data_IF_786792480315
#
_entry.id   IF_786792480315
#
_cell.length_a   1.000
_cell.length_b   1.000
_cell.length_c   1.000
_cell.angle_alpha   90.00
_cell.angle_beta   90.00
_cell.angle_gamma   90.00
#
_symmetry.space_group_name_H-M   'P 1'
#
loop_
_entity.id
_entity.type
_entity.pdbx_description
1 polymer ?
#
# COMPACT_ATOMS: atom_id res chain seq x y z
N UNK A 1 29.43 -36.05 7.56
CA UNK A 1 29.34 -35.34 6.28
C UNK A 1 28.46 -33.92 6.95
N UNK A 2 29.37 -32.75 7.08
CA UNK A 2 28.11 -31.78 7.27
C UNK A 2 27.08 -31.72 6.10
N UNK A 3 25.75 -31.55 6.86
CA UNK A 3 25.28 -31.21 5.88
C UNK A 3 25.24 -29.76 4.69
N UNK A 4 24.73 -30.39 3.33
CA UNK A 4 25.08 -29.06 2.76
C UNK A 4 23.94 -27.88 3.39
N UNK A 5 24.53 -26.18 3.43
CA UNK A 5 24.27 -25.40 4.02
C UNK A 5 23.04 -24.86 2.92
N UNK A 6 22.23 -23.97 3.66
CA UNK A 6 20.99 -23.48 2.58
C UNK A 6 21.19 -21.97 2.79
N UNK A 7 20.13 -21.49 1.69
CA UNK A 7 19.93 -20.67 1.74
C UNK A 7 18.82 -19.58 2.29
N UNK A 8 18.69 -18.74 3.36
CA UNK A 8 17.31 -18.00 3.23
C UNK A 8 17.04 -16.66 2.80
N UNK A 9 16.19 -16.74 2.90
CA UNK A 9 14.92 -15.76 2.41
C UNK A 9 14.10 -15.25 2.96
N UNK A 10 14.40 -13.90 3.60
CA UNK A 10 13.27 -12.81 4.88
C UNK A 10 12.77 -12.05 3.68
N UNK A 11 11.53 -11.71 3.49
CA UNK A 11 10.74 -11.00 2.46
C UNK A 11 10.01 -10.33 3.57
N UNK A 12 9.47 -8.77 3.33
CA UNK A 12 8.62 -7.77 3.99
C UNK A 12 7.31 -8.71 3.99
N UNK A 13 6.42 -8.73 5.17
CA UNK A 13 4.83 -9.12 5.23
C UNK A 13 4.29 -8.15 6.48
N UNK A 14 2.90 -7.88 6.42
CA UNK A 14 1.98 -8.77 5.10
C UNK A 14 2.24 -7.52 3.89
N UNK A 15 2.97 -7.81 2.97
CA UNK A 15 2.74 -7.24 1.64
C UNK A 15 2.88 -7.88 0.32
N UNK A 16 2.39 -7.50 -0.73
CA UNK A 16 2.24 -8.34 -1.64
C UNK A 16 3.84 -7.66 -2.74
N UNK A 17 4.10 -6.76 -2.89
CA UNK A 17 5.64 -6.64 -3.43
C UNK A 17 6.25 -7.58 -2.41
N UNK A 18 7.04 -7.56 -1.24
CA UNK A 18 7.65 -8.65 -0.15
C UNK A 18 7.30 -10.11 -0.51
N UNK A 19 6.18 -10.41 -1.05
CA UNK A 19 5.43 -11.58 -1.35
C UNK A 19 5.92 -11.87 -2.86
N UNK A 20 5.91 -11.03 -4.10
CA UNK A 20 6.44 -10.93 -5.26
C UNK A 20 7.90 -11.35 -5.36
N UNK A 21 8.64 -10.47 -4.48
CA UNK A 21 9.76 -10.96 -4.44
C UNK A 21 10.25 -12.23 -3.86
N UNK A 22 9.65 -12.70 -2.99
CA UNK A 22 10.09 -14.10 -2.37
C UNK A 22 9.39 -15.12 -3.48
N UNK A 23 8.79 -14.94 -4.50
CA UNK A 23 8.47 -15.73 -5.85
C UNK A 23 9.83 -15.74 -6.06
N UNK A 24 9.78 -15.02 -6.62
CA UNK A 24 11.50 -14.18 -7.59
C UNK A 24 12.14 -15.33 -7.12
N UNK A 25 12.52 -15.22 -5.70
CA UNK A 25 13.56 -16.13 -4.98
C UNK A 25 13.18 -17.40 -5.37
N UNK A 26 11.69 -17.87 -4.61
CA UNK A 26 11.24 -19.60 -4.83
C UNK A 26 11.80 -20.10 -6.24
N UNK A 27 11.32 -19.17 -7.57
CA UNK A 27 11.25 -19.58 -8.81
C UNK A 27 12.91 -20.06 -8.92
N UNK A 28 13.89 -18.97 -8.79
CA UNK A 28 15.42 -19.34 -9.00
C UNK A 28 15.55 -20.33 -7.99
N UNK A 29 15.08 -20.65 -6.80
CA UNK A 29 15.54 -21.87 -5.89
C UNK A 29 15.40 -23.35 -6.58
N UNK A 30 14.13 -22.75 -7.16
CA UNK A 30 13.29 -24.52 -7.69
C UNK A 30 14.27 -24.55 -9.18
N UNK A 31 14.45 -24.02 -9.85
CA UNK A 31 14.85 -23.65 -11.37
C UNK A 31 16.63 -24.36 -11.05
N UNK A 32 17.54 -24.05 -9.85
CA UNK A 32 18.62 -24.19 -9.47
C UNK A 32 18.63 -25.42 -8.84
N UNK A 33 17.60 -25.99 -8.31
CA UNK A 33 17.54 -27.03 -7.45
C UNK A 33 18.28 -26.82 -5.90
N UNK A 34 18.05 -25.65 -5.73
CA UNK A 34 19.32 -25.61 -4.57
C UNK A 34 17.87 -25.37 -3.11
N UNK A 35 18.95 -26.02 -1.94
CA UNK A 35 17.52 -25.61 -0.81
C UNK A 35 17.71 -24.18 -0.42
N UNK A 36 16.62 -23.94 0.25
CA UNK A 36 16.34 -22.57 0.99
C UNK A 36 15.06 -22.67 2.02
N UNK A 37 15.34 -21.57 2.88
CA UNK A 37 14.35 -21.79 3.77
C UNK A 37 13.33 -20.07 3.53
N UNK A 38 12.06 -19.56 3.78
CA UNK A 38 11.53 -18.93 3.58
C UNK A 38 10.91 -18.12 5.06
N UNK A 39 11.30 -16.97 5.32
CA UNK A 39 11.05 -16.18 6.86
C UNK A 39 10.12 -15.21 6.37
N UNK A 40 8.82 -15.21 6.08
CA UNK A 40 7.98 -13.68 6.16
C UNK A 40 8.34 -12.67 7.64
N UNK A 41 8.91 -11.85 7.30
CA UNK A 41 9.09 -10.58 8.14
C UNK A 41 8.23 -9.35 8.55
N UNK A 42 7.75 -9.34 9.23
CA UNK A 42 6.72 -7.66 9.71
C UNK A 42 7.89 -6.60 10.81
N UNK A 43 7.38 -5.59 10.19
CA UNK A 43 7.83 -4.34 10.99
C UNK A 43 7.21 -4.16 12.65
N UNK A 44 6.36 -4.93 12.51
CA UNK A 44 6.09 -4.67 13.82
C UNK A 44 6.80 -5.42 15.25
N UNK A 45 7.02 -6.90 14.87
CA UNK A 45 7.90 -7.53 15.11
C UNK A 45 9.25 -8.56 14.62
N UNK A 46 9.94 -7.63 13.95
CA UNK A 46 11.00 -7.61 12.98
C UNK A 46 12.20 -9.44 13.87
N UNK A 47 11.89 -9.82 12.33
CA UNK A 47 12.84 -11.11 12.69
C UNK A 47 14.58 -10.85 13.30
N UNK A 48 15.06 -11.22 14.71
CA UNK A 48 16.40 -11.23 15.12
C UNK A 48 17.28 -12.00 14.45
N UNK A 49 18.67 -11.79 14.12
CA UNK A 49 19.84 -12.76 14.06
C UNK A 49 19.64 -14.22 15.04
N UNK A 50 19.25 -13.94 16.32
CA UNK A 50 18.89 -15.05 17.03
C UNK A 50 17.66 -16.19 16.67
N UNK A 51 17.15 -15.30 16.17
CA UNK A 51 15.60 -16.56 15.38
C UNK A 51 15.99 -16.98 14.54
N UNK A 52 17.09 -17.56 13.58
CA UNK A 52 17.58 -17.76 12.87
C UNK A 52 18.65 -19.13 13.08
N UNK A 53 18.52 -19.90 11.81
CA UNK A 53 19.37 -21.12 12.36
C UNK A 53 21.07 -20.98 11.63
N UNK A 54 21.51 -19.80 11.86
CA UNK A 54 22.70 -19.00 11.33
C UNK A 54 23.99 -20.57 10.84
N UNK A 55 24.00 -21.14 11.47
CA UNK A 55 25.26 -22.47 11.52
C UNK A 55 24.23 -22.98 10.38
N UNK A 56 23.20 -23.34 9.70
CA UNK A 56 22.52 -24.28 8.63
C UNK A 56 22.39 -22.73 7.70
N UNK A 57 22.99 -21.82 7.55
CA UNK A 57 22.83 -20.94 6.39
C UNK A 57 24.31 -20.34 6.16
N UNK A 58 24.46 -20.70 4.45
CA UNK A 58 25.18 -19.93 3.47
C UNK A 58 24.82 -18.63 3.14
N UNK A 59 23.44 -18.04 2.55
CA UNK A 59 23.33 -17.35 1.85
C UNK A 59 22.32 -16.53 2.46
N UNK A 60 21.95 -15.09 2.69
CA UNK A 60 20.68 -14.31 3.36
C UNK A 60 20.20 -13.53 2.30
N UNK A 61 18.99 -13.60 1.84
CA UNK A 61 18.27 -12.70 1.19
C UNK A 61 17.21 -11.64 1.96
N UNK A 62 17.78 -10.47 1.91
CA UNK A 62 16.64 -9.42 2.09
C UNK A 62 15.92 -9.17 1.19
N UNK A 63 14.73 -9.36 1.20
CA UNK A 63 13.96 -8.49 -0.02
C UNK A 63 12.55 -7.70 0.53
N UNK A 64 12.28 -6.61 -0.11
CA UNK A 64 11.67 -5.58 0.04
C UNK A 64 12.01 -5.24 1.75
N UNK A 65 13.38 -5.10 2.33
CA UNK A 65 13.62 -4.57 3.92
C UNK A 65 15.09 -4.35 4.07
N UNK A 66 15.37 -4.62 5.06
CA UNK A 66 16.76 -4.10 5.71
C UNK A 66 16.84 -4.67 6.86
N UNK A 67 15.87 -4.94 7.77
CA UNK A 67 15.56 -5.05 9.16
C UNK A 67 15.91 -4.02 10.11
N UNK A 68 15.82 -4.27 11.28
CA UNK A 68 15.65 -3.45 12.58
C UNK A 68 17.30 -2.91 12.48
N UNK A 69 17.64 -1.94 12.99
CA UNK A 69 19.02 -1.13 13.14
C UNK A 69 20.05 -1.99 13.77
N UNK A 70 21.01 -2.41 13.32
CA UNK A 70 22.55 -3.27 13.72
C UNK A 70 21.76 -4.83 12.95
N UNK A 71 20.76 -5.02 12.61
CA UNK A 71 20.18 -6.41 11.87
C UNK A 71 21.85 -6.80 10.74
N UNK A 72 22.01 -6.08 9.65
CA UNK A 72 22.63 -6.71 8.77
C UNK A 72 24.11 -6.66 8.97
N UNK A 73 24.54 -5.57 10.02
CA UNK A 73 25.83 -6.03 10.64
C UNK A 73 26.01 -7.06 11.46
N UNK A 74 25.06 -7.16 12.23
CA UNK A 74 25.10 -8.57 12.55
C UNK A 74 25.06 -9.97 12.48
N UNK A 75 24.02 -9.85 11.18
CA UNK A 75 23.90 -11.38 10.51
C UNK A 75 25.31 -11.31 9.13
N UNK A 76 25.78 -10.76 8.89
CA UNK A 76 26.98 -10.29 7.62
C UNK A 76 28.37 -11.16 8.23
N UNK A 77 27.76 -11.10 10.20
CA UNK A 77 29.12 -11.79 11.20
C UNK A 77 28.66 -13.47 11.20
N UNK A 78 28.05 -13.65 10.38
CA UNK A 78 27.43 -15.09 11.02
C UNK A 78 27.17 -15.91 9.81
N UNK A 79 27.03 -15.70 8.36
CA UNK A 79 26.74 -16.25 7.28
C UNK A 79 27.60 -15.92 6.22
N UNK A 80 27.97 -16.65 4.96
CA UNK A 80 29.24 -16.40 4.03
C UNK A 80 28.43 -14.96 2.96
N UNK A 81 27.52 -14.73 2.71
CA UNK A 81 26.89 -13.72 2.06
C UNK A 81 25.50 -13.42 2.67
N UNK A 82 25.35 -11.78 2.60
CA UNK A 82 24.12 -11.19 2.77
C UNK A 82 23.58 -10.69 1.42
N UNK A 83 22.33 -10.43 0.92
CA UNK A 83 22.09 -10.04 -0.21
C UNK A 83 21.03 -8.59 -0.66
N UNK A 84 20.95 -7.41 -0.03
CA UNK A 84 19.74 -6.78 -0.03
C UNK A 84 19.15 -6.69 -1.42
N UNK A 85 18.01 -6.60 -1.58
CA UNK A 85 16.89 -6.04 -2.43
C UNK A 85 16.04 -5.37 -2.20
N UNK A 86 16.28 -3.96 -2.35
CA UNK A 86 14.78 -2.73 -1.63
C UNK A 86 15.06 -2.04 -2.29
N UNK A 87 13.92 -1.35 -2.19
CA UNK A 87 13.51 0.13 -2.86
C UNK A 87 13.33 1.01 -1.76
N UNK A 88 13.54 1.20 -0.81
CA UNK A 88 12.57 2.00 0.59
C UNK A 88 14.09 3.01 0.59
N UNK A 89 13.62 4.45 0.73
CA UNK A 89 14.66 5.86 1.16
C UNK A 89 15.04 5.41 2.16
N UNK A 90 14.28 5.07 3.44
CA UNK A 90 14.97 4.27 5.00
C UNK A 90 16.07 3.01 4.79
N UNK A 91 16.04 2.66 3.38
CA UNK A 91 16.86 1.45 3.36
C UNK A 91 18.38 2.26 3.05
N UNK A 92 17.91 2.56 2.25
CA UNK A 92 19.05 3.79 1.71
C UNK A 92 20.27 4.22 2.46
N UNK A 93 19.51 5.45 3.22
CA UNK A 93 19.61 5.86 4.29
C UNK A 93 20.35 5.20 5.46
N UNK A 94 19.87 3.96 5.93
CA UNK A 94 20.58 3.34 6.90
C UNK A 94 21.89 2.16 6.21
N UNK A 95 21.84 1.94 5.30
CA UNK A 95 23.06 1.42 4.87
C UNK A 95 24.12 2.17 4.36
N UNK A 96 23.75 3.26 4.11
CA UNK A 96 24.70 4.08 3.24
C UNK A 96 25.84 5.17 4.70
N UNK A 97 26.71 5.21 3.89
CA UNK A 97 27.81 5.28 5.26
C UNK A 97 28.43 4.43 5.84
N UNK A 98 27.29 3.14 6.98
CA UNK A 98 28.03 2.22 7.13
C UNK A 98 29.10 1.73 7.66
N UNK A 99 29.67 2.05 8.23
CA UNK A 99 31.45 1.13 7.84
C UNK A 99 31.44 0.06 8.77
N UNK A 100 30.22 -0.06 9.50
CA UNK A 100 29.76 -1.95 10.49
C UNK A 100 29.54 -2.60 9.25
N UNK A 101 28.92 -2.56 8.16
CA UNK A 101 28.57 -3.08 7.11
C UNK A 101 29.54 -4.28 6.96
N UNK A 102 29.61 -5.60 6.90
CA UNK A 102 30.64 -6.04 6.19
C UNK A 102 30.91 -6.44 4.87
N UNK A 103 32.12 -6.68 4.31
CA UNK A 103 32.56 -6.98 2.94
C UNK A 103 31.26 -7.98 1.96
N UNK A 104 31.14 -8.60 2.57
CA UNK A 104 29.86 -10.17 2.21
C UNK A 104 28.75 -9.47 1.89
N UNK A 105 28.10 -8.04 2.00
CA UNK A 105 27.33 -7.53 2.47
C UNK A 105 26.91 -7.23 0.20
N UNK A 106 26.19 -7.50 -0.32
CA UNK A 106 25.60 -7.02 -1.76
C UNK A 106 24.24 -6.03 -1.63
N UNK A 107 24.40 -5.05 -1.84
CA UNK A 107 23.29 -3.71 -1.66
C UNK A 107 22.93 -3.91 -3.29
N UNK A 108 21.61 -3.80 -3.12
CA UNK A 108 20.92 -3.46 -4.81
C UNK A 108 19.32 -2.56 -4.03
N UNK A 109 19.37 -1.30 -4.26
CA UNK A 109 18.46 0.13 -3.91
C UNK A 109 18.14 0.63 -4.93
N UNK A 110 17.15 0.57 -5.48
CA UNK A 110 16.39 1.42 -6.36
C UNK A 110 14.87 1.92 -6.18
N UNK A 111 15.05 3.16 -6.02
CA UNK A 111 13.67 3.87 -5.69
C UNK A 111 12.56 4.26 -6.77
N UNK A 112 13.20 3.64 -8.11
CA UNK A 112 12.20 3.68 -8.81
C UNK A 112 11.60 2.61 -9.49
N UNK A 113 11.94 1.67 -8.48
CA UNK A 113 11.29 -0.21 -8.63
C UNK A 113 11.12 -0.29 -7.54
N UNK A 114 9.80 -1.33 -7.43
CA UNK A 114 9.27 -2.11 -6.65
C UNK A 114 10.24 -3.09 -5.93
N UNK A 115 10.28 -3.69 -4.40
CA UNK A 115 10.94 -4.84 -4.32
C UNK A 115 11.09 -6.21 -4.95
N UNK A 116 9.53 -6.59 -5.66
CA UNK A 116 9.63 -7.48 -6.43
C UNK A 116 10.36 -7.65 -8.06
N UNK A 117 10.34 -6.25 -8.46
CA UNK A 117 10.73 -6.12 -10.10
C UNK A 117 12.41 -6.39 -9.66
N UNK A 118 12.81 -5.71 -9.14
CA UNK A 118 14.30 -5.65 -8.49
C UNK A 118 14.70 -7.51 -8.00
N UNK A 119 14.23 -8.27 -6.98
CA UNK A 119 14.36 -9.53 -7.09
C UNK A 119 13.81 -10.15 -8.58
N UNK A 120 12.75 -10.21 -9.23
CA UNK A 120 12.75 -10.73 -10.45
C UNK A 120 14.04 -10.52 -11.71
N UNK A 121 14.22 -9.38 -11.72
CA UNK A 121 15.73 -9.61 -12.69
C UNK A 121 16.81 -9.96 -11.90
N UNK A 122 17.23 -9.71 -10.39
CA UNK A 122 18.46 -10.39 -10.36
C UNK A 122 18.52 -11.81 -9.69
N UNK A 123 17.40 -12.54 -9.69
CA UNK A 123 17.16 -13.97 -9.24
C UNK A 123 17.08 -14.69 -10.77
N UNK A 124 16.84 -13.93 -12.34
CA UNK A 124 16.49 -14.11 -13.34
C UNK A 124 18.00 -14.22 -13.88
N UNK A 125 18.69 -12.89 -13.76
CA UNK A 125 20.11 -13.05 -14.34
C UNK A 125 21.21 -13.99 -13.46
N UNK A 126 20.87 -14.06 -11.83
CA UNK A 126 21.62 -14.98 -10.95
C UNK A 126 21.67 -16.27 -11.51
N UNK A 127 20.60 -16.73 -12.22
CA UNK A 127 20.04 -18.21 -13.10
C UNK A 127 20.95 -18.15 -14.20
N UNK A 128 20.79 -17.36 -15.17
CA UNK A 128 21.25 -17.22 -16.53
C UNK A 128 23.14 -16.73 -16.67
N UNK A 129 23.22 -15.92 -15.68
CA UNK A 129 24.64 -15.36 -15.61
C UNK A 129 24.82 -14.22 -16.02
N UNK A 130 25.21 -12.84 -15.86
CA UNK A 130 25.54 -11.64 -16.58
C UNK A 130 25.64 -11.37 -18.20
N UNK A 131 25.48 -12.50 -19.19
CA UNK A 131 26.18 -12.36 -20.39
C UNK A 131 25.11 -12.58 -21.28
N UNK A 132 23.73 -13.07 -21.05
CA UNK A 132 22.87 -13.42 -21.89
C UNK A 132 21.64 -12.54 -22.37
N UNK A 133 21.27 -11.39 -21.95
CA UNK A 133 19.73 -11.28 -22.19
C UNK A 133 19.74 -10.85 -23.57
N UNK A 134 20.50 -11.08 -24.67
CA UNK A 134 20.15 -10.69 -25.84
C UNK A 134 20.27 -11.54 -26.84
N UNK A 135 20.11 -13.14 -26.30
CA UNK A 135 19.74 -14.28 -26.73
C UNK A 135 18.88 -15.30 -26.13
N UNK A 136 17.76 -14.54 -26.65
CA UNK A 136 16.45 -15.75 -26.97
C UNK A 136 16.44 -15.79 -28.15
N UNK A 137 16.64 -16.72 -28.38
CA UNK A 137 16.55 -17.91 -29.47
C UNK A 137 17.85 -18.52 -29.70
N UNK A 138 17.88 -20.06 -29.64
CA UNK A 138 18.87 -21.18 -29.85
C UNK A 138 20.31 -21.17 -29.03
N UNK A 139 19.98 -21.62 -27.70
CA UNK A 139 20.56 -23.00 -27.05
C UNK A 139 19.64 -23.94 -26.52
N UNK A 140 19.85 -25.55 -27.23
CA UNK A 140 19.60 -26.64 -26.94
C UNK A 140 20.77 -26.93 -25.75
N UNK A 141 20.50 -26.69 -24.42
CA UNK A 141 21.09 -26.41 -23.26
C UNK A 141 20.38 -26.76 -22.38
N UNK A 142 20.27 -27.99 -21.53
CA UNK A 142 19.56 -28.15 -20.39
C UNK A 142 18.34 -27.58 -19.92
N UNK A 143 17.41 -27.87 -20.03
CA UNK A 143 16.24 -26.51 -20.02
C UNK A 143 15.95 -26.22 -18.59
N UNK A 144 17.10 -25.70 -18.29
CA UNK A 144 16.40 -24.88 -16.81
C UNK A 144 15.72 -23.47 -17.22
N UNK A 145 14.52 -23.47 -16.72
CA UNK A 145 13.70 -22.22 -16.93
C UNK A 145 12.98 -21.88 -15.86
N UNK A 146 13.69 -20.22 -15.60
CA UNK A 146 13.55 -19.18 -14.49
C UNK A 146 11.60 -19.25 -14.40
N UNK A 147 11.43 -19.34 -15.57
CA UNK A 147 9.41 -18.93 -16.04
C UNK A 147 9.14 -20.01 -17.65
N UNK A 148 8.27 -20.93 -17.30
CA UNK A 148 8.35 -21.75 -18.53
C UNK A 148 7.50 -20.48 -19.33
N UNK A 149 8.52 -20.44 -20.65
CA UNK A 149 7.91 -19.21 -22.07
C UNK A 149 6.34 -19.45 -22.24
N UNK A 150 5.79 -20.63 -21.98
CA UNK A 150 3.92 -20.38 -21.99
C UNK A 150 3.69 -19.25 -20.38
N UNK A 151 4.43 -19.29 -19.71
CA UNK A 151 3.76 -18.36 -18.44
C UNK A 151 4.55 -17.16 -18.53
N UNK A 152 5.27 -17.23 -19.23
CA UNK A 152 6.76 -16.20 -19.43
C UNK A 152 5.93 -13.97 -19.52
N UNK A 153 4.66 -14.15 -20.32
CA UNK A 153 4.22 -13.09 -20.58
C UNK A 153 3.21 -12.66 -19.06
N UNK A 154 2.59 -13.82 -18.72
CA UNK A 154 1.23 -13.48 -17.54
C UNK A 154 2.46 -13.02 -16.37
N UNK A 155 3.00 -13.92 -16.34
CA UNK A 155 4.65 -13.77 -14.92
C UNK A 155 4.91 -12.04 -15.09
N UNK A 156 5.15 -11.57 -16.07
CA UNK A 156 5.95 -10.62 -16.51
C UNK A 156 4.99 -9.54 -16.06
N UNK A 157 3.07 -9.48 -16.58
CA UNK A 157 2.06 -9.03 -16.12
C UNK A 157 2.02 -8.43 -15.22
N UNK A 158 1.72 -9.70 -13.75
CA UNK A 158 1.82 -9.40 -12.46
C UNK A 158 3.21 -8.80 -11.92
N UNK A 159 3.85 -9.42 -12.22
CA UNK A 159 5.24 -8.44 -11.46
C UNK A 159 5.11 -6.86 -11.93
N UNK A 160 4.09 -6.32 -13.29
CA UNK A 160 4.24 -4.66 -13.37
C UNK A 160 3.07 -4.53 -12.71
N UNK A 161 2.28 -5.00 -12.71
CA UNK A 161 1.32 -4.44 -11.69
C UNK A 161 1.41 -4.46 -10.39
N UNK A 162 2.35 -5.33 -9.71
CA UNK A 162 2.38 -5.19 -8.49
C UNK A 162 3.38 -3.91 -8.41
N UNK A 163 4.68 -3.77 -9.41
CA UNK A 163 5.30 -2.06 -9.40
C UNK A 163 4.65 -0.88 -9.27
N UNK A 164 3.07 -1.02 -10.55
CA UNK A 164 2.65 0.13 -10.31
C UNK A 164 1.94 0.48 -9.50
N UNK A 165 1.14 -0.71 -8.88
CA UNK A 165 0.31 -0.28 -7.55
C UNK A 165 1.34 0.20 -5.96
N UNK A 166 2.46 -0.54 -6.08
CA UNK A 166 3.40 0.01 -4.87
C UNK A 166 4.01 1.33 -5.02
N UNK A 167 4.30 1.40 -5.95
CA UNK A 167 4.95 2.89 -6.36
C UNK A 167 3.58 4.19 -6.30
N UNK A 168 2.51 3.40 -6.73
CA UNK A 168 1.45 4.67 -6.77
C UNK A 168 1.55 5.26 -8.00
N UNK A 169 2.03 4.68 -9.11
CA UNK A 169 1.95 5.40 -10.27
C UNK A 169 0.44 5.11 -11.00
N UNK A 170 -0.31 3.89 -10.88
CA UNK A 170 -1.53 4.26 -11.59
C UNK A 170 -1.09 4.46 -13.29
N UNK A 171 -0.08 4.11 -13.80
CA UNK A 171 0.32 4.36 -15.20
C UNK A 171 0.24 2.83 -16.07
N UNK A 172 -0.16 1.79 -15.36
CA UNK A 172 -0.91 0.47 -16.46
C UNK A 172 -2.26 0.74 -16.55
N UNK A 173 -2.68 0.44 -17.45
CA UNK A 173 -4.35 0.24 -17.54
C UNK A 173 -4.90 -0.68 -16.54
N UNK A 174 -5.81 -0.46 -16.25
CA UNK A 174 -6.73 -1.41 -15.60
C UNK A 174 -5.78 -1.46 -13.86
N UNK A 175 -4.64 -0.88 -13.74
CA UNK A 175 -3.87 -1.30 -12.39
C UNK A 175 -5.17 -0.81 -10.90
N UNK A 176 -5.56 0.41 -10.82
CA UNK A 176 -6.40 -0.25 -10.25
C UNK A 176 -7.07 -1.14 -9.65
N UNK A 177 -8.13 -1.34 -10.94
CA UNK A 177 -8.75 -2.72 -11.08
C UNK A 177 -7.68 -4.21 -10.22
N UNK A 178 -7.00 -3.98 -10.71
CA UNK A 178 -6.04 -5.51 -10.22
C UNK A 178 -5.60 -5.35 -9.05
N UNK A 179 -4.97 -4.22 -8.50
CA UNK A 179 -4.91 -4.42 -7.15
C UNK A 179 -5.93 -4.29 -6.42
N UNK A 180 -7.38 -3.69 -6.54
CA UNK A 180 -8.60 -4.15 -6.23
C UNK A 180 -9.22 -5.59 -5.85
N UNK A 181 -8.74 -6.07 -6.94
CA UNK A 181 -9.23 -7.42 -7.22
C UNK A 181 -7.81 -8.72 -6.40
N UNK A 182 -6.37 -7.96 -6.17
CA UNK A 182 -6.03 -9.08 -5.32
C UNK A 182 -5.80 -8.46 -4.29
N UNK A 183 -6.54 -7.64 -3.77
CA UNK A 183 -7.08 -7.46 -2.20
C UNK A 183 -8.13 -8.30 -2.20
N UNK A 184 -9.14 -8.35 -2.49
CA UNK A 184 -10.24 -8.75 -2.31
C UNK A 184 -9.75 -10.64 -2.34
N UNK A 185 -8.98 -11.01 -2.83
CA UNK A 185 -8.43 -12.64 -3.20
C UNK A 185 -8.01 -12.58 -2.16
N UNK A 186 -7.68 -12.16 -0.77
CA UNK A 186 -7.63 -12.04 0.85
C UNK A 186 -6.42 -13.23 1.08
N UNK A 187 -5.33 -12.82 0.09
CA UNK A 187 -4.09 -14.48 0.28
C UNK A 187 -3.46 -13.46 1.73
N UNK A 188 -2.85 -15.08 2.05
CA UNK A 188 -2.20 -15.24 3.15
C UNK A 188 -0.67 -15.44 2.59
N UNK A 189 0.19 -14.14 2.67
CA UNK A 189 1.51 -13.95 2.26
C UNK A 189 2.61 -14.78 3.07
N UNK A 190 1.73 -15.37 3.97
CA UNK A 190 2.87 -16.11 5.01
C UNK A 190 2.89 -17.27 5.04
N UNK A 191 4.49 -17.91 4.67
CA UNK A 191 4.72 -19.34 3.63
C UNK A 191 4.72 -19.80 4.75
N UNK A 192 4.31 -19.42 6.49
CA UNK A 192 4.46 -20.52 6.99
C UNK A 192 2.87 -21.14 7.65
N UNK A 193 2.06 -19.97 7.28
CA UNK A 193 0.76 -20.42 7.08
C UNK A 193 0.11 -20.94 5.99
N UNK A 194 0.37 -20.43 5.05
CA UNK A 194 0.00 -20.46 3.69
C UNK A 194 1.18 -21.83 2.90
N UNK A 195 1.16 -22.90 3.07
CA UNK A 195 2.43 -23.40 2.80
C UNK A 195 2.23 -23.50 0.70
N UNK A 196 1.23 -23.50 -0.06
CA UNK A 196 1.35 -23.33 -1.08
C UNK A 196 1.50 -21.96 -1.70
N UNK A 197 1.96 -21.12 -0.49
CA UNK A 197 1.55 -19.55 -1.77
C UNK A 197 2.38 -19.20 -2.56
N UNK A 198 3.72 -19.59 -2.55
CA UNK A 198 4.53 -19.51 -4.14
C UNK A 198 3.81 -20.05 -5.23
N UNK A 199 3.26 -21.36 -5.38
CA UNK A 199 2.21 -21.88 -6.75
C UNK A 199 1.10 -21.30 -6.51
N UNK A 200 0.48 -20.77 -5.48
CA UNK A 200 -0.97 -20.05 -5.64
C UNK A 200 -0.43 -18.49 -6.62
N UNK A 201 0.58 -17.62 -6.16
CA UNK A 201 0.94 -16.70 -6.15
C UNK A 201 1.72 -16.77 -7.80
N UNK A 202 2.35 -17.69 -8.48
CA UNK A 202 2.48 -18.31 -9.90
C UNK A 202 1.45 -18.17 -10.92
N UNK A 203 0.28 -19.45 -10.14
CA UNK A 203 -1.10 -19.70 -10.02
C UNK A 203 -2.03 -18.25 -10.84
N UNK A 204 -1.20 -16.79 -10.37
CA UNK A 204 -2.37 -16.01 -10.79
C UNK A 204 -2.71 -15.52 -12.20
N UNK A 205 -3.93 -15.26 -12.48
CA UNK A 205 -4.36 -14.70 -13.89
C UNK A 205 -5.25 -12.92 -13.64
N UNK A 206 -3.62 -12.23 -14.30
CA UNK A 206 -4.01 -10.83 -14.03
C UNK A 206 -5.46 -10.48 -14.90
N UNK A 207 -6.51 -11.35 -15.92
CA UNK A 207 -7.46 -10.90 -16.29
C UNK A 207 -8.60 -11.35 -15.98
N UNK A 208 -8.06 -12.31 -14.70
CA UNK A 208 -9.25 -13.06 -13.54
C UNK A 208 -9.35 -12.25 -12.75
N UNK A 209 -8.33 -11.37 -12.05
CA UNK A 209 -8.27 -10.38 -11.01
C UNK A 209 -8.33 -8.87 -11.36
N UNK A 210 -8.13 -8.52 -12.34
CA UNK A 210 -8.89 -7.14 -13.20
C UNK A 210 -10.27 -7.20 -13.28
N UNK A 211 -10.83 -8.33 -13.91
CA UNK A 211 -12.45 -8.65 -13.95
C UNK A 211 -13.00 -8.41 -12.51
N UNK A 212 -12.54 -9.20 -11.59
CA UNK A 212 -13.06 -9.30 -10.53
C UNK A 212 -12.64 -8.14 -9.42
N UNK A 213 -11.90 -6.90 -9.99
CA UNK A 213 -11.74 -6.47 -9.31
C UNK A 213 -12.11 -4.58 -9.94
N UNK A 214 -12.57 -4.67 -11.43
CA UNK A 214 -13.68 -3.93 -11.99
C UNK A 214 -15.24 -4.15 -11.25
N UNK A 215 -15.56 -5.15 -10.85
CA UNK A 215 -16.59 -5.16 -10.28
C UNK A 215 -16.61 -4.89 -9.02
N UNK A 216 -15.64 -5.43 -7.78
CA UNK A 216 -15.70 -4.54 -6.67
C UNK A 216 -15.36 -3.27 -6.50
N UNK A 217 -14.63 -2.58 -7.60
CA UNK A 217 -14.50 -1.39 -7.96
C UNK A 217 -16.02 -0.22 -8.15
N UNK A 218 -16.69 -0.88 -8.83
CA UNK A 218 -18.09 -0.90 -9.20
C UNK A 218 -18.93 -0.38 -7.92
N UNK A 219 -19.08 -1.86 -7.65
CA UNK A 219 -19.76 -1.81 -6.48
C UNK A 219 -19.56 -0.68 -5.25
N UNK A 220 -18.70 -0.83 -4.95
CA UNK A 220 -17.70 0.39 -3.96
C UNK A 220 -18.03 2.25 -4.14
N UNK A 221 -18.11 2.39 -5.90
CA UNK A 221 -18.28 3.19 -6.48
C UNK A 221 -19.92 3.25 -6.38
N UNK A 222 -21.19 2.62 -6.62
CA UNK A 222 -22.53 2.97 -6.24
C UNK A 222 -22.52 2.57 -4.60
N UNK A 223 -21.75 1.85 -3.77
CA UNK A 223 -22.51 2.42 -2.64
C UNK A 223 -21.99 3.97 -2.27
N UNK A 224 -20.53 4.51 -2.60
CA UNK A 224 -20.08 6.08 -2.35
C UNK A 224 -21.26 7.17 -3.13
N UNK A 225 -21.89 6.47 -4.09
CA UNK A 225 -23.09 7.35 -4.95
C UNK A 225 -24.26 7.67 -3.87
N UNK A 226 -24.75 6.65 -3.35
CA UNK A 226 -25.85 6.00 -2.57
C UNK A 226 -25.90 7.21 -1.65
N UNK A 227 -24.44 7.10 -0.86
CA UNK A 227 -24.18 7.90 0.79
C UNK A 227 -24.00 9.63 0.07
N UNK A 228 -23.61 9.57 -1.08
CA UNK A 228 -22.90 11.20 -1.33
C UNK A 228 -24.62 11.78 -1.83
N UNK A 229 -25.57 11.08 -2.17
CA UNK A 229 -27.27 11.86 -2.37
C UNK A 229 -27.83 12.25 -1.27
N UNK A 230 -27.14 11.56 -0.27
CA UNK A 230 -27.60 12.05 1.36
C UNK A 230 -26.50 13.20 2.07
N UNK A 231 -25.99 13.78 1.35
CA UNK A 231 -25.05 14.92 1.73
C UNK A 231 -25.64 16.40 1.85
N UNK A 232 -25.59 16.92 3.06
CA UNK A 232 -26.16 18.18 3.02
C UNK A 232 -24.60 19.19 3.91
N UNK A 233 -25.72 20.40 3.58
CA UNK A 233 -24.92 20.97 3.55
C UNK A 233 -24.66 21.58 5.83
N UNK A 234 -23.10 22.06 5.71
CA UNK A 234 -22.86 22.52 7.91
C UNK A 234 -22.21 23.81 7.53
N UNK A 235 -22.49 24.40 8.27
CA UNK A 235 -21.47 25.58 8.22
C UNK A 235 -20.38 25.54 9.60
N UNK A 236 -19.39 25.04 9.03
CA UNK A 236 -18.21 24.80 9.61
C UNK A 236 -17.63 25.50 10.90
N UNK A 237 -17.78 25.06 11.71
CA UNK A 237 -17.44 26.09 13.13
C UNK A 237 -18.36 27.13 13.33
N UNK A 238 -19.54 27.10 13.02
CA UNK A 238 -20.52 27.56 13.28
C UNK A 238 -20.25 29.35 12.54
N UNK A 239 -19.70 29.15 11.30
CA UNK A 239 -19.34 29.97 10.39
C UNK A 239 -17.86 30.70 10.30
N UNK A 240 -17.34 29.88 11.17
CA UNK A 240 -16.00 30.51 11.44
C UNK A 240 -14.89 29.85 10.31
N UNK A 241 -15.51 28.83 9.70
CA UNK A 241 -14.20 28.23 8.81
C UNK A 241 -15.25 27.98 7.27
N UNK A 242 -16.49 28.67 6.80
CA UNK A 242 -17.17 29.20 6.04
C UNK A 242 -18.41 27.39 5.69
N UNK A 243 -18.79 27.16 4.87
CA UNK A 243 -19.82 26.31 4.43
C UNK A 243 -18.75 25.17 3.40
N UNK A 244 -19.41 23.63 4.18
CA UNK A 244 -18.82 22.74 3.65
C UNK A 244 -20.27 21.64 3.19
N UNK A 245 -20.17 20.53 2.15
CA UNK A 245 -21.12 19.18 2.53
C UNK A 245 -20.51 18.52 3.71
N UNK A 246 -21.42 17.80 4.37
CA UNK A 246 -21.22 16.62 5.34
C UNK A 246 -21.99 15.62 4.80
N UNK A 247 -21.54 14.68 4.92
CA UNK A 247 -22.42 13.06 4.69
C UNK A 247 -22.43 12.07 5.96
N UNK A 248 -22.95 11.04 6.25
CA UNK A 248 -23.32 10.50 7.53
C UNK A 248 -22.70 8.92 6.66
N UNK A 249 -21.93 8.18 7.54
CA UNK A 249 -20.93 7.18 7.02
C UNK A 249 -20.47 6.56 7.99
N UNK A 250 -21.43 6.21 8.79
CA UNK A 250 -21.41 4.86 9.87
C UNK A 250 -21.94 3.54 8.32
N UNK A 251 -22.64 3.50 7.86
CA UNK A 251 -22.47 2.50 6.93
C UNK A 251 -21.39 2.09 6.25
N UNK A 252 -21.08 2.36 5.90
CA UNK A 252 -19.54 2.40 4.50
C UNK A 252 -18.42 2.87 5.32
N UNK A 253 -17.88 1.90 6.68
CA UNK A 253 -16.54 2.41 7.32
C UNK A 253 -15.68 2.02 6.19
N UNK A 254 -15.16 1.35 5.83
CA UNK A 254 -14.24 0.96 4.97
C UNK A 254 -13.87 1.80 4.00
N UNK A 255 -14.82 2.87 3.37
CA UNK A 255 -14.75 3.52 1.89
C UNK A 255 -14.88 5.27 2.34
N UNK A 256 -14.53 5.45 3.87
CA UNK A 256 -14.51 6.91 4.36
C UNK A 256 -13.67 7.91 3.50
N UNK A 257 -12.67 7.21 3.51
CA UNK A 257 -11.70 8.29 2.44
C UNK A 257 -11.68 8.85 1.20
N UNK A 258 -12.62 8.14 0.35
CA UNK A 258 -12.59 7.89 -1.09
C UNK A 258 -13.98 8.85 -1.09
N UNK A 259 -14.77 8.32 -0.04
CA UNK A 259 -16.22 9.54 0.12
C UNK A 259 -15.56 11.02 0.32
N UNK A 260 -15.16 10.78 1.45
CA UNK A 260 -14.44 12.28 1.61
C UNK A 260 -13.87 13.04 0.57
N UNK A 261 -12.99 12.54 -0.31
CA UNK A 261 -12.27 12.87 -1.51
C UNK A 261 -13.33 13.25 -2.46
N UNK A 262 -14.20 12.53 -3.14
CA UNK A 262 -15.31 12.74 -3.81
C UNK A 262 -16.32 13.67 -3.28
N UNK A 263 -17.26 13.44 -2.06
CA UNK A 263 -17.75 15.03 -1.29
C UNK A 263 -17.01 15.81 -1.11
N UNK A 264 -15.58 16.13 -1.24
CA UNK A 264 -14.81 17.31 -1.60
C UNK A 264 -14.46 18.14 -2.87
N UNK A 265 -14.62 17.35 -3.63
CA UNK A 265 -14.84 17.81 -5.26
C UNK A 265 -16.67 17.97 -5.56
N UNK A 266 -17.86 17.09 -5.21
CA UNK A 266 -18.75 17.88 -4.85
C UNK A 266 -19.31 19.15 -4.02
N UNK A 267 -18.63 19.16 -2.79
CA UNK A 267 -18.76 20.55 -1.92
C UNK A 267 -18.13 21.46 -3.23
N UNK A 268 -16.77 21.41 -3.74
CA UNK A 268 -15.80 22.82 -4.84
C UNK A 268 -17.05 22.65 -5.91
N UNK A 269 -17.79 21.82 -6.76
CA UNK A 269 -18.45 21.86 -7.88
C UNK A 269 -19.49 22.72 -7.35
N UNK A 270 -20.77 22.61 -6.16
CA UNK A 270 -21.55 23.38 -6.00
C UNK A 270 -20.93 24.96 -5.80
N UNK A 271 -19.61 25.15 -4.77
CA UNK A 271 -19.23 26.37 -4.98
C UNK A 271 -19.20 27.16 -6.24
N UNK A 272 -18.82 26.41 -6.87
CA UNK A 272 -18.56 26.90 -8.82
C UNK A 272 -20.20 27.40 -9.21
N UNK A 273 -21.16 26.96 -8.87
CA UNK A 273 -22.54 26.69 -9.72
C UNK A 273 -22.89 28.07 -8.90
N UNK A 274 -22.70 27.84 -7.45
CA UNK A 274 -23.27 29.15 -6.86
C UNK A 274 -22.59 30.74 -7.47
N UNK A 275 -21.28 31.10 -7.90
CA UNK A 275 -20.50 31.84 -8.22
C UNK A 275 -21.15 32.03 -9.48
N UNK A 276 -21.49 31.10 -10.17
CA UNK A 276 -22.07 31.42 -12.09
C UNK A 276 -23.41 32.24 -11.91
N UNK A 277 -24.14 31.91 -10.88
CA UNK A 277 -25.85 31.97 -10.73
C UNK A 277 -26.16 33.58 -9.81
N UNK A 278 -25.19 33.99 -9.19
CA UNK A 278 -25.44 35.39 -8.23
C UNK A 278 -24.53 36.22 -8.77
N UNK A 279 -24.82 37.33 -9.49
CA UNK A 279 -23.57 38.41 -9.76
C UNK A 279 -23.39 39.74 -8.05
N UNK A 280 -24.43 39.16 -7.23
CA UNK A 280 -23.92 39.44 -5.57
C UNK A 280 -23.33 38.38 -4.69
N UNK A 281 -22.05 38.06 -5.44
CA UNK A 281 -21.30 37.15 -4.66
C UNK A 281 -20.86 37.57 -2.86
N UNK A 282 -20.98 38.70 -2.70
CA UNK A 282 -20.78 39.38 -1.84
C UNK A 282 -21.19 38.84 -0.39
N UNK A 283 -22.53 38.47 -0.46
CA UNK A 283 -23.58 38.10 0.54
C UNK A 283 -23.55 36.44 0.85
N UNK A 284 -23.03 35.79 0.54
CA UNK A 284 -22.91 34.40 0.42
C UNK A 284 -21.49 33.57 1.07
N UNK A 285 -21.49 33.07 2.02
CA UNK A 285 -20.04 32.43 2.86
C UNK A 285 -20.11 31.55 1.56
N UNK A 286 -18.55 31.69 1.34
CA UNK A 286 -18.28 30.92 0.10
C UNK A 286 -18.11 29.25 0.51
N UNK A 287 -18.52 28.23 0.12
CA UNK A 287 -18.22 26.89 0.16
C UNK A 287 -17.22 26.60 -0.12
N UNK A 288 -16.58 25.80 0.86
CA UNK A 288 -15.24 25.40 0.68
C UNK A 288 -15.07 24.09 -0.03
N UNK A 289 -14.06 23.96 -1.29
CA UNK A 289 -13.64 22.17 -1.24
C UNK A 289 -12.66 21.56 -0.40
N UNK A 290 -14.16 21.56 0.58
CA UNK A 290 -14.35 20.72 2.18
C UNK A 290 -15.27 19.46 1.80
N UNK A 291 -15.11 18.12 1.84
CA UNK A 291 -15.94 16.89 2.37
C UNK A 291 -15.41 16.51 3.59
N UNK A 292 -16.88 16.85 4.84
CA UNK A 292 -17.17 16.27 6.03
C UNK A 292 -17.45 15.64 6.40
N UNK A 293 -17.13 13.92 6.26
CA UNK A 293 -17.64 12.50 6.53
C UNK A 293 -17.48 12.25 8.16
N UNK A 294 -18.67 12.20 8.49
CA UNK A 294 -19.55 12.05 10.05
C UNK A 294 -19.38 10.88 10.51
N UNK A 295 -19.55 10.47 11.35
CA UNK A 295 -19.41 8.98 12.09
C UNK A 295 -19.20 8.49 13.08
N UNK A 296 -20.14 7.80 14.27
CA UNK A 296 -19.57 7.29 15.36
C UNK A 296 -18.54 6.68 15.30
N UNK A 297 -17.54 6.50 16.42
CA UNK A 297 -16.74 5.53 16.65
C UNK A 297 -17.27 4.46 17.85
N UNK A 298 -17.32 3.31 17.59
CA UNK A 298 -17.84 2.12 18.52
C UNK A 298 -17.14 1.99 19.90
N UNK A 299 -15.45 1.74 19.37
CA UNK A 299 -14.38 1.99 20.62
C UNK A 299 -14.62 2.53 21.44
N UNK A 300 -14.93 3.92 21.54
CA UNK A 300 -15.48 4.94 22.24
C UNK A 300 -16.82 4.74 23.14
N UNK A 301 -17.77 3.82 22.99
CA UNK A 301 -18.46 3.57 23.41
C UNK A 301 -19.81 4.48 23.91
N UNK A 302 -19.72 5.93 23.18
CA UNK A 302 -20.58 6.96 23.40
C UNK A 302 -21.14 7.67 22.39
N UNK A 303 -22.28 7.51 22.41
CA UNK A 303 -23.26 7.77 21.05
C UNK A 303 -22.99 9.13 21.21
N UNK A 304 -23.00 9.96 21.90
CA UNK A 304 -22.94 11.55 22.15
C UNK A 304 -22.21 11.92 21.28
N UNK A 305 -20.96 11.14 20.75
CA UNK A 305 -19.24 11.93 20.26
C UNK A 305 -19.27 10.93 19.02
N UNK A 306 -19.33 12.21 17.66
CA UNK A 306 -19.30 12.07 16.44
C UNK A 306 -17.52 12.00 16.25
N UNK A 307 -16.97 11.43 15.08
CA UNK A 307 -15.53 11.55 14.65
C UNK A 307 -15.98 12.23 13.67
N UNK A 308 -15.47 13.44 13.13
CA UNK A 308 -15.49 14.42 11.82
C UNK A 308 -14.38 14.10 10.97
N UNK A 309 -14.73 13.59 10.11
CA UNK A 309 -12.72 13.24 8.78
C UNK A 309 -13.01 14.56 8.31
N UNK A 310 -12.36 15.52 8.04
CA UNK A 310 -12.04 16.57 7.09
C UNK A 310 -11.61 15.70 5.78
N UNK A 311 -11.74 15.86 4.60
CA UNK A 311 -11.35 16.02 3.21
C UNK A 311 -11.13 17.23 2.35
N UNK A 312 -9.95 17.48 1.90
CA UNK A 312 -9.98 18.94 1.04
C UNK A 312 -9.55 18.40 -0.44
N UNK A 313 -9.43 19.46 -1.38
CA UNK A 313 -8.11 19.36 -2.60
C UNK A 313 -7.30 20.33 -2.16
N UNK A 314 -6.07 20.07 -2.66
CA UNK A 314 -5.18 20.76 -2.47
C UNK A 314 -4.64 22.19 -2.33
N UNK A 315 -5.99 22.93 -2.30
CA UNK A 315 -6.12 24.07 -2.56
C UNK A 315 -6.39 25.01 -0.60
N UNK A 316 -7.10 23.67 0.10
CA UNK A 316 -7.80 23.87 1.47
C UNK A 316 -6.55 23.36 2.07
N UNK A 317 -6.85 24.16 3.56
CA UNK A 317 -5.98 23.41 4.93
C UNK A 317 -6.81 23.05 5.48
N UNK A 318 -7.63 21.95 6.40
CA UNK A 318 -8.03 21.32 7.13
C UNK A 318 -7.26 21.31 8.18
N UNK A 319 -6.28 21.52 8.79
CA UNK A 319 -5.67 21.37 9.75
C UNK A 319 -6.03 22.15 11.07
N UNK A 320 -6.02 23.60 10.47
CA UNK A 320 -6.39 24.37 11.49
C UNK A 320 -8.18 24.38 12.11
N UNK A 321 -8.93 23.60 11.39
CA UNK A 321 -10.43 23.41 11.38
C UNK A 321 -10.61 22.34 12.34
N UNK A 322 -8.93 21.41 12.56
CA UNK A 322 -9.43 20.17 13.20
C UNK A 322 -8.44 20.24 14.68
N UNK A 323 -7.43 21.36 14.67
CA UNK A 323 -7.09 21.63 16.25
C UNK A 323 -7.58 22.66 16.90
N UNK A 324 -8.80 23.07 16.25
CA UNK A 324 -9.95 23.91 17.26
C UNK A 324 -10.83 23.45 17.83
N UNK A 325 -10.88 21.97 17.38
CA UNK A 325 -11.41 21.21 18.17
C UNK A 325 -11.01 20.36 18.90
N UNK A 326 -9.44 20.05 19.09
CA UNK A 326 -8.68 19.15 19.61
C UNK A 326 -8.50 17.93 18.80
N UNK A 327 -7.95 18.11 17.80
CA UNK A 327 -7.69 16.88 16.57
C UNK A 327 -6.70 17.27 16.47
N UNK A 328 -6.37 16.65 14.73
CA UNK A 328 -5.04 16.93 13.73
C UNK A 328 -5.03 16.17 12.62
N UNK A 329 -4.14 16.39 11.86
CA UNK A 329 -3.96 15.08 10.60
C UNK A 329 -2.82 15.68 9.74
N UNK A 330 -3.14 15.78 8.75
CA UNK A 330 -2.70 16.43 7.51
C UNK A 330 -3.33 17.70 7.04
N UNK A 331 -2.41 18.61 5.98
CA UNK A 331 -3.08 19.57 5.58
C UNK A 331 -4.84 19.23 4.53
N UNK A 332 -4.61 18.08 3.80
CA UNK A 332 -6.01 17.73 3.14
C UNK A 332 -6.69 16.47 3.76
N UNK A 333 -6.11 16.07 4.95
CA UNK A 333 -7.15 15.01 5.57
C UNK A 333 -7.01 15.15 7.03
N UNK A 334 -7.88 15.58 7.88
CA UNK A 334 -7.56 15.68 8.70
C UNK A 334 -8.89 15.41 10.08
N UNK A 335 -8.62 15.45 11.32
CA UNK A 335 -9.97 14.30 11.92
C UNK A 335 -9.85 15.24 13.12
N UNK A 336 -11.20 15.47 13.99
CA UNK A 336 -11.60 15.64 15.44
C UNK A 336 -12.91 14.89 15.94
N UNK A 337 -12.78 15.40 17.19
CA UNK A 337 -13.73 14.53 17.81
C UNK A 337 -15.11 15.81 18.02
N UNK A 338 -16.27 15.40 17.87
CA UNK A 338 -17.25 16.46 17.90
C UNK A 338 -18.55 15.74 18.93
N UNK A 339 -19.13 16.67 20.11
CA UNK A 339 -20.43 16.63 20.55
C UNK A 339 -21.37 16.41 19.32
N UNK A 340 -22.39 15.00 19.54
CA UNK A 340 -23.86 15.53 18.60
C UNK A 340 -24.54 16.86 18.55
N UNK A 341 -24.76 17.20 19.82
CA UNK A 341 -25.59 18.67 19.93
C UNK A 341 -25.14 19.87 19.04
N UNK A 342 -23.75 19.62 19.17
CA UNK A 342 -23.47 20.57 18.49
C UNK A 342 -23.26 20.56 17.51
N UNK A 343 -22.88 19.37 16.39
CA UNK A 343 -22.78 19.25 15.42
C UNK A 343 -24.25 19.17 14.89
N UNK A 344 -25.33 18.93 15.25
CA UNK A 344 -26.21 19.54 14.56
C UNK A 344 -27.00 21.27 14.66
N UNK A 345 -26.22 21.75 15.44
CA UNK A 345 -25.97 23.37 15.16
C UNK A 345 -25.36 23.29 13.95
N UNK A 346 -24.66 22.67 13.20
CA UNK A 346 -23.78 23.34 12.58
C UNK A 346 -24.57 22.69 10.90
N UNK A 347 -25.87 22.35 10.99
CA UNK A 347 -26.36 21.88 9.74
C UNK A 347 -27.40 23.03 9.30
N UNK A 348 -27.47 23.35 7.86
CA UNK A 348 -27.86 24.30 7.33
C UNK A 348 -29.46 23.74 7.62
N UNK A 349 -30.63 25.12 7.65
CA UNK A 349 -32.14 24.49 7.71
C UNK A 349 -32.21 23.21 8.35
N UNK A 350 -31.56 22.84 9.96
CA UNK A 350 -32.28 22.61 11.01
C UNK A 350 -32.69 23.63 11.68
N UNK A 351 -33.95 23.47 11.99
CA UNK A 351 -34.60 24.22 13.38
C UNK A 351 -34.24 24.07 14.66
N UNK A 352 -33.47 25.67 15.53
CA UNK A 352 -33.46 25.55 16.28
C UNK A 352 -33.92 24.87 17.50
N UNK A 353 -33.63 23.53 18.21
CA UNK A 353 -34.52 23.18 19.15
C UNK A 353 -34.51 24.37 20.53
N UNK A 354 -35.49 24.94 20.84
CA UNK A 354 -35.65 25.67 21.53
C UNK A 354 -35.57 24.92 23.12
#
# INVERSE_FOLDING_TARGET
>A
MKAAKKSAVLYHYPCPDGAFAALAAYLYFKAASLPVAFFPNTVYDPIKAGNLPVDELSDVYLLDFVGPSGFVAEISTKVESVTILDHHKTAFEALSGNSSIGSNVTKIIDMKRSGATIAYDYFREKLFGKTDVSRVGDSAGIGVNFVPDSDLERVNRLFKFIEDADLWRWALPLSKAFNSGLKDMNIEYNVNLNKALFDQLFALDPEYIISHGQNTLLHKQELIEKVLEQSYEIVLGSGRFGHCLAVDADSISNLRSELGDQLANKSRNLKLRVLFVCVDALMYPSMQGIGAVVYKVPEINNDRILKISLRSLDSEDTTPISQEYGGGGHRTASSFMLDTQEFERWKVGGEPQC
#
